data_IF_625976463003
#
_entry.id   IF_625976463003
#
_cell.length_a   1.000
_cell.length_b   1.000
_cell.length_c   1.000
_cell.angle_alpha   90.00
_cell.angle_beta   90.00
_cell.angle_gamma   90.00
#
_symmetry.space_group_name_H-M   'P 1'
#
loop_
_entity.id
_entity.type
_entity.pdbx_description
1 polymer ?
#
# COMPACT_ATOMS: atom_id res chain seq x y z
N UNK A 1 -38.73 47.78 27.86
CA UNK A 1 -40.11 48.16 27.29
C UNK A 1 -40.17 47.76 26.10
N UNK A 2 -41.05 47.30 26.08
CA UNK A 2 -42.34 46.40 24.66
C UNK A 2 -41.91 44.93 24.03
N UNK A 3 -42.74 44.24 24.53
CA UNK A 3 -43.36 42.87 24.25
C UNK A 3 -43.87 43.33 22.95
N UNK A 4 -43.81 42.12 22.11
CA UNK A 4 -44.82 42.10 21.22
C UNK A 4 -44.81 40.37 20.82
N UNK A 5 -45.84 40.01 21.59
CA UNK A 5 -46.01 38.52 20.68
C UNK A 5 -46.78 38.34 19.61
N UNK A 6 -46.39 37.33 18.75
CA UNK A 6 -47.13 37.39 17.26
C UNK A 6 -47.37 35.43 17.73
N UNK A 7 -48.55 35.60 17.63
CA UNK A 7 -49.19 34.30 17.79
C UNK A 7 -49.16 33.01 16.57
N UNK A 8 -49.43 31.94 17.50
CA UNK A 8 -49.73 30.73 16.71
C UNK A 8 -51.04 30.53 15.76
N UNK A 9 -50.04 29.75 14.53
CA UNK A 9 -51.34 29.30 13.79
C UNK A 9 -50.77 27.86 13.40
N UNK A 10 -51.83 26.91 14.04
CA UNK A 10 -51.71 25.60 13.67
C UNK A 10 -52.58 25.07 12.46
N UNK A 11 -51.48 24.62 11.71
CA UNK A 11 -52.52 23.99 10.36
C UNK A 11 -51.99 22.30 9.75
N UNK A 12 -53.30 21.97 10.56
CA UNK A 12 -53.11 20.41 10.31
C UNK A 12 -53.87 19.78 9.27
N UNK A 13 -52.78 19.57 8.55
CA UNK A 13 -53.37 18.84 6.85
C UNK A 13 -53.03 17.59 6.94
N UNK A 14 -53.57 16.49 6.94
CA UNK A 14 -54.20 14.83 6.67
C UNK A 14 -52.68 13.99 5.88
N UNK A 15 -52.54 13.02 6.57
CA UNK A 15 -52.25 11.83 6.13
C UNK A 15 -52.67 11.34 4.93
N UNK A 16 -51.94 11.16 3.70
CA UNK A 16 -52.19 9.97 2.66
C UNK A 16 -50.84 9.26 2.70
N UNK A 17 -50.93 8.25 3.58
CA UNK A 17 -50.27 7.05 2.65
C UNK A 17 -50.17 6.36 1.17
N UNK A 18 -49.42 6.56 1.13
CA UNK A 18 -48.94 5.85 -0.10
C UNK A 18 -47.87 4.93 -0.06
N UNK A 19 -48.48 3.58 -0.12
CA UNK A 19 -47.68 2.16 -0.29
C UNK A 19 -47.41 1.91 -1.44
N UNK A 20 -45.56 2.42 -1.54
CA UNK A 20 -45.20 1.78 -2.95
C UNK A 20 -44.83 0.67 -3.05
N UNK A 21 -45.77 -0.33 -3.69
CA UNK A 21 -45.20 -1.95 -3.97
C UNK A 21 -43.46 -2.21 -4.67
N UNK A 22 -43.12 -2.93 -3.15
CA UNK A 22 -41.81 -3.43 -4.00
C UNK A 22 -41.93 -4.11 -5.24
N UNK A 23 -41.79 -3.45 -6.45
CA UNK A 23 -41.48 -4.33 -7.59
C UNK A 23 -39.93 -5.38 -7.47
N UNK A 24 -40.55 -6.51 -7.20
CA UNK A 24 -39.39 -7.69 -8.04
C UNK A 24 -38.77 -7.56 -9.21
N UNK A 25 -37.65 -6.99 -9.53
CA UNK A 25 -37.29 -6.61 -11.16
C UNK A 25 -37.12 -8.70 -11.33
N UNK A 26 -37.61 -9.18 -11.81
CA UNK A 26 -37.64 -9.92 -12.98
C UNK A 26 -36.14 -10.50 -13.23
N UNK A 27 -35.45 -11.24 -12.72
CA UNK A 27 -34.21 -11.61 -13.58
C UNK A 27 -34.29 -12.20 -14.59
N UNK A 28 -33.65 -11.91 -15.59
CA UNK A 28 -33.74 -12.39 -16.88
C UNK A 28 -32.69 -13.52 -17.08
N UNK A 29 -32.81 -14.93 -17.28
CA UNK A 29 -31.81 -15.55 -17.40
C UNK A 29 -30.40 -15.45 -18.59
N UNK A 30 -29.75 -14.91 -17.74
CA UNK A 30 -28.53 -15.08 -19.15
C UNK A 30 -27.94 -15.85 -20.01
N UNK A 31 -28.21 -15.34 -21.51
CA UNK A 31 -27.70 -16.47 -22.37
C UNK A 31 -27.26 -17.60 -21.85
N UNK A 32 -27.19 -18.73 -22.52
CA UNK A 32 -26.20 -19.89 -22.57
C UNK A 32 -25.20 -19.34 -23.03
N UNK A 33 -23.52 -19.73 -22.59
CA UNK A 33 -22.46 -19.39 -22.62
C UNK A 33 -22.18 -20.47 -24.20
N UNK A 34 -21.91 -19.88 -24.75
CA UNK A 34 -21.57 -20.84 -25.98
C UNK A 34 -20.04 -21.99 -25.84
N UNK A 35 -20.58 -23.02 -25.83
CA UNK A 35 -19.33 -24.15 -25.10
C UNK A 35 -18.52 -23.58 -26.20
N UNK A 36 -17.24 -23.15 -26.12
CA UNK A 36 -15.87 -23.04 -26.59
C UNK A 36 -15.09 -23.95 -26.57
N UNK A 37 -15.35 -24.20 -27.79
CA UNK A 37 -14.11 -25.63 -28.12
C UNK A 37 -12.84 -25.59 -27.58
N UNK A 38 -12.93 -26.76 -26.36
CA UNK A 38 -11.29 -26.90 -25.91
C UNK A 38 -10.79 -27.53 -26.83
N UNK A 39 -9.96 -26.37 -27.18
CA UNK A 39 -8.00 -27.03 -27.88
C UNK A 39 -7.46 -26.57 -26.96
N UNK A 40 -7.38 -28.08 -25.99
CA UNK A 40 -6.41 -28.81 -24.72
C UNK A 40 -5.26 -28.29 -25.41
N UNK A 41 -4.80 -27.04 -24.73
CA UNK A 41 -3.65 -26.26 -24.96
C UNK A 41 -3.15 -26.80 -23.42
N UNK A 42 -2.51 -28.14 -23.38
CA UNK A 42 -1.76 -29.04 -22.20
C UNK A 42 -1.20 -28.18 -21.34
N UNK A 43 -1.41 -26.93 -20.50
CA UNK A 43 -0.47 -26.07 -19.77
C UNK A 43 0.10 -27.20 -18.62
N UNK A 44 1.06 -27.37 -19.14
CA UNK A 44 2.04 -27.82 -18.10
C UNK A 44 2.33 -26.87 -16.91
N UNK A 45 1.67 -27.39 -15.94
CA UNK A 45 1.91 -27.05 -14.76
C UNK A 45 3.05 -26.50 -13.99
N UNK A 46 4.18 -27.05 -14.48
CA UNK A 46 6.05 -26.96 -14.52
C UNK A 46 5.93 -25.54 -15.17
N UNK A 47 5.73 -25.62 -16.60
CA UNK A 47 5.92 -24.46 -17.32
C UNK A 47 6.47 -23.10 -16.82
N UNK A 48 6.72 -22.90 -15.60
CA UNK A 48 7.38 -21.58 -14.69
C UNK A 48 7.60 -21.57 -13.70
N UNK A 49 7.98 -22.84 -12.75
CA UNK A 49 8.35 -22.80 -11.75
C UNK A 49 9.87 -23.25 -11.60
N UNK A 50 10.18 -22.04 -11.47
CA UNK A 50 11.98 -21.63 -11.59
C UNK A 50 12.82 -20.96 -12.25
N UNK A 51 11.94 -20.21 -13.05
CA UNK A 51 13.02 -18.82 -14.12
C UNK A 51 12.09 -17.39 -13.20
N UNK A 52 13.27 -17.47 -12.59
CA UNK A 52 12.93 -15.76 -12.28
C UNK A 52 13.09 -14.59 -12.93
N UNK A 53 11.83 -13.87 -13.56
CA UNK A 53 11.54 -13.24 -14.56
C UNK A 53 12.32 -12.12 -14.39
N UNK A 54 13.15 -11.34 -14.91
CA UNK A 54 14.23 -10.30 -14.96
C UNK A 54 13.23 -9.03 -14.67
N UNK A 55 13.47 -8.23 -13.68
CA UNK A 55 12.75 -6.83 -13.27
C UNK A 55 11.35 -6.78 -12.16
N UNK A 56 11.47 -8.27 -11.68
CA UNK A 56 10.84 -8.98 -11.10
C UNK A 56 10.80 -8.73 -9.60
N UNK A 57 9.87 -8.60 -8.68
CA UNK A 57 10.22 -8.83 -7.41
C UNK A 57 11.51 -9.82 -6.51
N UNK A 58 11.01 -11.27 -7.52
CA UNK A 58 11.85 -12.02 -7.37
C UNK A 58 13.53 -12.29 -7.42
N UNK A 59 13.19 -10.96 -8.60
CA UNK A 59 14.70 -11.06 -8.88
C UNK A 59 15.35 -9.62 -8.17
N UNK A 60 14.64 -9.07 -7.72
CA UNK A 60 15.22 -7.62 -6.92
C UNK A 60 15.78 -8.41 -5.77
N UNK A 61 14.80 -9.28 -5.05
CA UNK A 61 15.45 -9.98 -3.40
C UNK A 61 16.33 -10.94 -3.91
N UNK A 62 16.50 -11.43 -5.21
CA UNK A 62 17.97 -12.53 -5.24
C UNK A 62 19.30 -11.53 -5.39
N UNK A 63 18.60 -10.36 -5.86
CA UNK A 63 19.87 -9.18 -6.39
C UNK A 63 20.40 -8.61 -4.82
N UNK A 64 19.40 -8.34 -3.89
CA UNK A 64 19.41 -7.41 -3.35
C UNK A 64 20.04 -7.98 -1.57
N UNK A 65 19.82 -9.54 -1.85
CA UNK A 65 19.43 -10.29 -0.74
C UNK A 65 18.20 -10.28 0.27
N UNK A 66 18.26 -11.34 1.02
CA UNK A 66 16.88 -11.53 1.77
C UNK A 66 16.11 -9.99 2.93
N UNK A 67 17.59 -9.40 2.77
CA UNK A 67 17.52 -8.25 4.06
C UNK A 67 17.60 -6.55 3.15
N UNK A 68 17.86 -6.83 2.12
CA UNK A 68 17.59 -5.71 1.29
C UNK A 68 17.10 -5.13 0.53
N UNK A 69 15.92 -5.51 0.69
CA UNK A 69 14.52 -4.87 0.16
C UNK A 69 14.37 -3.84 1.78
N UNK A 70 14.79 -4.10 2.32
CA UNK A 70 14.18 -2.72 3.48
C UNK A 70 15.58 -2.33 4.32
N UNK A 71 15.53 -1.26 4.88
CA UNK A 71 16.58 -0.22 5.95
C UNK A 71 15.49 -0.02 7.06
N UNK A 72 16.30 -0.31 8.52
CA UNK A 72 15.63 0.10 9.78
C UNK A 72 15.81 1.48 9.92
N UNK A 73 15.33 1.78 11.59
CA UNK A 73 15.44 2.88 11.79
C UNK A 73 15.36 2.98 13.19
N UNK A 74 16.06 4.46 14.10
CA UNK A 74 15.94 4.57 15.55
C UNK A 74 14.61 4.59 15.85
N UNK A 75 14.17 4.96 17.50
CA UNK A 75 13.06 4.95 17.59
C UNK A 75 12.89 6.47 16.96
N UNK A 76 11.40 7.56 16.37
CA UNK A 76 11.34 8.41 16.44
C UNK A 76 11.98 9.00 15.20
N UNK A 77 13.01 8.23 14.12
CA UNK A 77 13.94 8.69 13.53
C UNK A 77 13.46 8.30 11.73
N UNK A 78 14.08 8.79 11.01
CA UNK A 78 14.04 9.01 9.51
C UNK A 78 15.31 9.28 8.95
N UNK A 79 16.28 9.49 9.85
CA UNK A 79 17.54 9.60 8.70
C UNK A 79 18.31 8.32 8.41
N UNK A 80 18.55 8.04 7.42
CA UNK A 80 19.96 7.06 6.58
C UNK A 80 21.34 6.52 6.98
N UNK A 81 21.27 6.20 7.89
CA UNK A 81 22.23 5.51 8.51
C UNK A 81 23.91 5.06 7.14
N UNK A 82 24.94 4.75 7.92
CA UNK A 82 26.05 3.89 6.87
C UNK A 82 25.71 2.51 6.55
N UNK A 83 24.74 1.77 6.73
CA UNK A 83 24.19 0.48 6.42
C UNK A 83 22.97 0.63 5.76
N UNK A 84 22.13 0.87 6.41
CA UNK A 84 21.14 1.83 4.98
C UNK A 84 21.63 2.14 4.08
N UNK A 85 22.34 3.30 3.86
CA UNK A 85 23.09 3.61 2.61
C UNK A 85 23.54 2.73 1.49
N UNK A 86 24.55 1.65 2.29
CA UNK A 86 25.09 0.59 1.69
C UNK A 86 24.11 -0.51 1.01
N UNK A 87 22.49 -0.49 1.59
CA UNK A 87 21.36 -1.37 1.14
C UNK A 87 20.93 -0.23 -0.37
N UNK A 88 20.86 0.64 0.32
CA UNK A 88 20.18 1.67 -0.78
C UNK A 88 20.65 1.54 -2.04
N UNK A 89 22.34 1.72 -1.83
CA UNK A 89 23.05 1.37 -2.94
C UNK A 89 23.14 0.36 -3.56
N UNK A 90 22.56 -0.54 -3.38
CA UNK A 90 22.53 -2.33 -3.56
C UNK A 90 20.93 -1.94 -4.47
N UNK A 91 20.36 -1.39 -4.04
CA UNK A 91 18.55 -1.24 -4.26
C UNK A 91 19.03 -0.29 -6.26
N UNK A 92 19.73 0.87 -5.79
CA UNK A 92 19.71 1.60 -6.74
C UNK A 92 20.52 0.95 -8.01
N UNK A 93 21.49 0.03 -7.92
CA UNK A 93 22.34 -0.59 -9.16
C UNK A 93 21.50 -1.54 -9.64
N UNK A 94 19.94 -2.22 -9.05
CA UNK A 94 19.50 -3.12 -9.60
C UNK A 94 18.88 -2.43 -10.28
N UNK A 95 17.92 -1.05 -9.85
CA UNK A 95 17.19 0.41 -10.71
C UNK A 95 17.65 0.86 -11.55
N UNK A 96 19.29 0.61 -11.43
CA UNK A 96 19.82 0.92 -12.73
C UNK A 96 20.03 0.24 -13.67
N UNK A 97 19.94 -1.07 -13.57
CA UNK A 97 19.43 -2.20 -14.26
C UNK A 97 18.33 -2.57 -15.29
N UNK A 98 17.51 -2.20 -14.60
CA UNK A 98 16.21 -2.32 -15.15
C UNK A 98 15.48 -0.89 -15.02
N UNK A 99 15.52 0.11 -15.94
CA UNK A 99 15.21 1.41 -16.02
C UNK A 99 13.94 1.78 -16.20
N UNK A 100 12.66 0.44 -16.64
CA UNK A 100 11.46 0.58 -16.64
C UNK A 100 11.02 0.30 -15.35
N UNK A 101 11.61 -0.66 -14.20
CA UNK A 101 10.91 -1.38 -13.55
C UNK A 101 10.33 0.24 -12.33
N UNK A 102 9.61 -0.01 -11.74
CA UNK A 102 8.92 1.48 -10.81
C UNK A 102 9.20 0.36 -9.10
N UNK A 103 9.07 1.59 -8.41
CA UNK A 103 9.09 0.50 -6.96
C UNK A 103 8.41 1.48 -6.12
N UNK A 104 7.37 0.61 -5.11
CA UNK A 104 6.95 1.45 -4.04
C UNK A 104 7.97 1.61 -2.49
N UNK A 105 8.17 2.99 -1.95
CA UNK A 105 8.54 2.67 -1.12
C UNK A 105 7.64 2.80 0.20
N UNK A 106 7.48 1.20 0.80
CA UNK A 106 6.61 1.28 2.24
C UNK A 106 7.03 1.99 3.57
N UNK A 107 6.59 3.30 3.56
CA UNK A 107 7.11 3.31 5.32
C UNK A 107 6.59 3.04 6.27
N UNK A 108 6.67 2.46 7.64
CA UNK A 108 6.29 1.54 8.81
C UNK A 108 6.71 2.31 9.88
N UNK A 109 6.06 2.23 11.09
CA UNK A 109 6.29 2.91 12.36
C UNK A 109 6.06 1.43 13.29
N UNK A 110 6.49 0.90 14.54
CA UNK A 110 6.51 0.27 15.53
C UNK A 110 4.96 0.95 16.55
N UNK A 111 4.18 0.14 17.53
CA UNK A 111 2.80 -0.06 17.70
C UNK A 111 2.37 1.55 19.05
N UNK A 112 3.73 2.31 19.13
CA UNK A 112 3.80 3.11 20.12
C UNK A 112 3.43 4.10 19.01
N UNK A 113 2.33 5.42 20.23
CA UNK A 113 2.28 6.45 19.85
C UNK A 113 0.56 6.45 19.30
N UNK A 114 0.44 7.44 18.60
CA UNK A 114 -1.03 7.38 17.93
C UNK A 114 -0.70 7.09 16.13
N UNK A 115 -2.13 6.69 15.82
CA UNK A 115 -2.31 6.20 14.04
C UNK A 115 -1.90 7.40 13.10
N UNK A 116 -2.12 8.62 14.02
CA UNK A 116 -1.62 9.88 12.78
C UNK A 116 0.13 10.07 12.58
N UNK A 117 0.41 10.20 14.14
CA UNK A 117 1.77 10.17 14.54
C UNK A 117 2.67 9.20 13.54
N UNK A 118 2.07 7.90 13.73
CA UNK A 118 2.54 6.80 12.79
C UNK A 118 2.79 6.93 11.43
N UNK A 119 1.82 7.26 10.89
CA UNK A 119 1.59 7.44 9.46
C UNK A 119 2.09 8.23 9.02
N UNK A 120 2.63 9.81 9.53
CA UNK A 120 3.42 10.84 9.14
C UNK A 120 5.10 10.31 9.46
N UNK A 121 5.08 9.76 10.50
CA UNK A 121 6.51 9.28 10.47
C UNK A 121 6.67 8.20 9.44
N UNK A 122 5.87 7.34 9.41
CA UNK A 122 6.10 6.24 8.03
C UNK A 122 6.15 7.05 6.52
N UNK A 123 5.40 7.87 6.41
CA UNK A 123 5.75 8.86 5.20
C UNK A 123 6.83 9.33 5.62
N UNK A 124 7.73 9.77 6.54
CA UNK A 124 8.84 10.62 6.23
C UNK A 124 10.03 9.70 6.04
N UNK A 125 9.83 8.24 6.83
CA UNK A 125 10.66 7.29 6.41
C UNK A 125 10.79 7.22 4.98
N UNK A 126 9.90 6.99 4.52
CA UNK A 126 9.88 6.45 2.77
C UNK A 126 10.10 7.54 1.66
N UNK A 127 10.07 8.84 2.15
CA UNK A 127 10.84 10.12 1.58
C UNK A 127 12.09 9.83 1.60
N UNK A 128 12.68 9.70 2.85
CA UNK A 128 13.99 9.65 3.15
C UNK A 128 14.62 8.89 2.14
N UNK A 129 14.45 7.84 2.39
CA UNK A 129 14.92 6.77 1.06
C UNK A 129 14.69 6.66 -0.57
N UNK A 130 13.66 7.49 -0.33
CA UNK A 130 12.96 8.32 -1.68
C UNK A 130 14.49 9.55 -2.39
N UNK A 131 14.67 9.95 -0.89
CA UNK A 131 15.50 10.72 -1.64
C UNK A 131 16.76 10.78 -1.54
N UNK A 132 17.17 9.21 -1.24
CA UNK A 132 18.57 8.91 -0.95
C UNK A 132 18.94 8.20 -2.58
N UNK A 133 17.59 7.53 -2.60
CA UNK A 133 17.72 6.54 -4.28
C UNK A 133 17.78 7.76 -5.22
N UNK A 134 16.78 8.84 -5.24
CA UNK A 134 17.25 9.79 -6.30
C UNK A 134 18.39 10.70 -6.50
N UNK A 135 18.89 10.44 -5.63
CA UNK A 135 20.63 11.29 -5.11
C UNK A 135 21.58 10.47 -5.35
N UNK A 136 21.52 8.90 -5.95
CA UNK A 136 21.98 8.38 -6.48
C UNK A 136 21.63 7.74 -7.79
N UNK A 137 20.67 9.08 -8.59
CA UNK A 137 20.29 8.56 -10.25
C UNK A 137 19.07 8.13 -10.45
N UNK A 138 18.90 7.50 -8.88
CA UNK A 138 17.56 6.94 -9.94
C UNK A 138 15.70 7.93 -9.92
N UNK A 139 15.41 8.20 -11.19
CA UNK A 139 14.48 9.24 -10.96
C UNK A 139 13.24 9.01 -10.66
N UNK A 140 12.84 10.12 -9.70
CA UNK A 140 11.55 10.05 -8.67
C UNK A 140 10.29 9.96 -9.29
N UNK A 141 10.23 10.28 -10.50
CA UNK A 141 9.18 9.32 -11.32
C UNK A 141 8.96 7.75 -10.90
N UNK A 142 9.54 7.13 -10.76
CA UNK A 142 9.62 5.83 -10.67
C UNK A 142 9.50 5.63 -9.44
N UNK A 143 9.80 6.04 -8.55
CA UNK A 143 9.60 5.93 -6.95
C UNK A 143 8.09 6.37 -6.46
N UNK A 144 7.22 5.95 -6.20
CA UNK A 144 6.35 6.17 -5.32
C UNK A 144 6.78 5.88 -3.43
N UNK A 145 5.64 6.25 -2.94
CA UNK A 145 5.77 6.40 -1.48
C UNK A 145 4.46 6.17 -1.04
N UNK A 146 4.47 5.10 0.41
CA UNK A 146 3.28 5.01 1.12
C UNK A 146 3.58 5.00 2.42
N UNK A 147 2.85 5.30 3.07
CA UNK A 147 3.27 5.28 4.47
C UNK A 147 1.32 3.95 5.06
N UNK A 148 2.01 3.36 5.97
CA UNK A 148 1.43 2.28 6.67
C UNK A 148 1.36 2.61 7.84
N UNK A 149 2.10 3.25 8.43
CA UNK A 149 2.71 3.49 10.01
C UNK A 149 2.46 2.28 11.26
N UNK A 150 1.80 2.14 11.77
CA UNK A 150 1.75 0.94 12.32
C UNK A 150 0.92 -0.42 11.81
N UNK A 151 0.02 -0.04 10.96
CA UNK A 151 -0.66 -0.69 10.43
C UNK A 151 -0.49 -2.18 10.52
N UNK A 152 0.35 -2.08 9.24
CA UNK A 152 1.15 -3.46 9.11
C UNK A 152 2.46 -3.61 9.96
N UNK A 153 2.70 -4.27 11.05
CA UNK A 153 3.47 -4.39 11.61
C UNK A 153 4.32 -6.18 10.98
N UNK A 154 5.80 -6.11 11.15
CA UNK A 154 6.14 -7.43 10.76
C UNK A 154 6.61 -8.37 11.77
N UNK A 155 6.71 -7.93 13.35
CA UNK A 155 7.00 -8.66 14.37
C UNK A 155 5.68 -8.18 15.32
N UNK A 156 5.03 -8.99 15.73
CA UNK A 156 4.11 -9.09 16.51
C UNK A 156 4.23 -8.90 18.22
N UNK A 157 5.59 -8.80 18.78
CA UNK A 157 5.69 -8.52 20.17
C UNK A 157 5.83 -7.18 20.43
N UNK A 158 5.55 -6.84 21.72
CA UNK A 158 5.46 -5.51 22.27
C UNK A 158 6.44 -5.44 23.15
N UNK A 159 8.04 -5.56 22.51
CA UNK A 159 9.03 -5.62 22.96
C UNK A 159 10.15 -4.65 21.84
N UNK A 160 11.54 -4.49 22.57
CA UNK A 160 12.09 -3.73 21.82
C UNK A 160 12.71 -4.27 20.36
N UNK A 161 13.22 -5.60 20.61
CA UNK A 161 13.29 -6.81 19.18
C UNK A 161 12.69 -6.55 18.29
N UNK A 162 11.14 -6.62 18.42
CA UNK A 162 9.69 -6.75 17.30
C UNK A 162 9.80 -5.24 17.03
N UNK A 163 9.45 -3.89 17.86
CA UNK A 163 9.58 -2.59 17.28
C UNK A 163 11.00 -2.32 16.31
N UNK A 164 11.78 -2.71 16.73
CA UNK A 164 13.15 -2.26 15.74
C UNK A 164 12.81 -3.01 14.65
N UNK A 165 12.27 -4.25 14.15
CA UNK A 165 11.99 -4.59 12.69
C UNK A 165 10.58 -4.10 12.32
N UNK A 166 9.72 -3.36 12.98
CA UNK A 166 8.60 -2.75 12.59
C UNK A 166 8.84 -1.20 11.83
N UNK A 167 10.13 -0.65 12.90
CA UNK A 167 10.52 0.85 12.18
C UNK A 167 11.25 0.91 11.23
N UNK A 168 10.91 0.57 9.88
CA UNK A 168 11.50 0.22 8.57
C UNK A 168 10.80 1.04 7.64
N UNK A 169 11.62 1.13 6.49
CA UNK A 169 10.88 1.03 4.83
C UNK A 169 11.42 -0.25 4.27
N UNK A 170 10.27 -0.37 3.54
CA UNK A 170 10.44 -1.40 2.41
C UNK A 170 10.26 -0.94 1.24
N UNK A 171 10.96 -1.70 -0.12
CA UNK A 171 11.32 -1.60 -1.34
C UNK A 171 10.43 -2.74 -1.94
N UNK A 172 8.81 -1.83 -2.62
CA UNK A 172 8.79 -3.30 -2.84
C UNK A 172 8.47 -2.52 -4.61
N UNK A 173 8.71 -3.60 -5.76
CA UNK A 173 8.82 -3.33 -7.18
C UNK A 173 7.23 -3.60 -7.70
N UNK A 174 6.57 -2.54 -8.33
CA UNK A 174 5.34 -2.25 -9.07
C UNK A 174 5.69 -2.67 -10.44
N UNK A 175 4.76 -3.45 -10.87
CA UNK A 175 4.67 -4.22 -12.26
C UNK A 175 3.39 -3.18 -12.55
#
# INVERSE_FOLDING_TARGET
MKITNVKIAALLLASTALIAGCSKKKVEPLPPVAEGTDTGGQVDPNAGAGQIVPGSQEDFLQSVGQSGDHILFDTDRFNIDAQDQATLQSQAQWLARYPNSRVSLEGHADERGTREYNLALGERRANSAKNYLASLGVDSSRIQTVSYGKERPTAMGSDEASWAQNRRAVTVTVQ
#
